data_IF_920691137254
#
_entry.id   IF_920691137254
#
_cell.length_a   1.000
_cell.length_b   1.000
_cell.length_c   1.000
_cell.angle_alpha   90.00
_cell.angle_beta   90.00
_cell.angle_gamma   90.00
#
_symmetry.space_group_name_H-M   'P 1'
#
loop_
_entity.id
_entity.type
_entity.pdbx_description
1 polymer ?
#
# COMPACT_ATOMS: atom_id res chain seq x y z
N UNK A 1 -16.63 -11.52 -6.22
CA UNK A 1 -16.47 -9.80 -6.90
C UNK A 1 -15.51 -8.61 -6.78
N UNK A 2 -15.45 -8.52 -5.30
CA UNK A 2 -14.32 -7.63 -4.93
C UNK A 2 -13.04 -7.95 -4.78
N UNK A 3 -13.07 -9.16 -4.22
CA UNK A 3 -11.23 -9.90 -4.61
C UNK A 3 -11.49 -9.92 -5.94
N UNK A 4 -11.96 -10.65 -6.74
CA UNK A 4 -11.32 -10.25 -8.38
C UNK A 4 -10.90 -9.09 -9.03
N UNK A 5 -11.77 -7.73 -8.32
CA UNK A 5 -11.95 -6.71 -8.89
C UNK A 5 -10.22 -6.37 -8.29
N UNK A 6 -9.49 -6.06 -7.26
CA UNK A 6 -8.87 -5.73 -6.66
C UNK A 6 -7.51 -6.56 -7.30
N UNK A 7 -7.66 -7.45 -7.46
CA UNK A 7 -6.78 -8.46 -8.42
C UNK A 7 -6.68 -7.67 -9.55
N UNK A 8 -7.75 -7.68 -10.89
CA UNK A 8 -7.69 -7.07 -11.92
C UNK A 8 -7.30 -5.61 -11.99
N UNK A 9 -7.36 -4.57 -10.96
CA UNK A 9 -6.75 -3.60 -10.89
C UNK A 9 -5.41 -3.47 -10.86
N UNK A 10 -4.77 -4.37 -9.85
CA UNK A 10 -2.98 -4.54 -10.10
C UNK A 10 -2.92 -4.84 -10.83
N UNK A 11 -2.56 -5.71 -11.80
CA UNK A 11 -1.88 -6.04 -13.08
C UNK A 11 -2.30 -5.13 -14.11
N UNK A 12 -3.68 -4.42 -14.28
CA UNK A 12 -4.03 -3.35 -15.37
C UNK A 12 -2.79 -2.26 -15.11
N UNK A 13 -2.93 -1.49 -13.58
CA UNK A 13 -2.28 -0.35 -13.48
C UNK A 13 -0.56 -0.35 -13.12
N UNK A 14 -0.18 -1.76 -13.12
CA UNK A 14 1.49 -2.19 -12.88
C UNK A 14 2.40 -1.35 -13.51
N UNK A 15 1.92 -1.66 -14.70
CA UNK A 15 2.29 -0.75 -16.26
C UNK A 15 2.37 0.87 -15.78
N UNK A 16 2.26 1.63 -14.80
CA UNK A 16 2.32 2.87 -14.32
C UNK A 16 1.95 3.09 -13.03
N UNK A 17 2.83 2.02 -12.07
CA UNK A 17 3.18 2.51 -11.02
C UNK A 17 3.81 3.68 -10.63
N UNK A 18 3.69 4.48 -9.80
CA UNK A 18 4.94 5.49 -9.46
C UNK A 18 5.39 6.16 -10.54
N UNK A 19 4.41 6.86 -11.32
CA UNK A 19 4.46 8.09 -12.18
C UNK A 19 4.13 9.05 -11.78
N UNK A 20 4.99 9.80 -10.56
CA UNK A 20 4.46 11.30 -9.58
C UNK A 20 4.62 12.16 -10.83
N UNK A 21 5.35 12.48 -11.86
CA UNK A 21 5.13 13.70 -12.90
C UNK A 21 3.93 13.51 -13.40
N UNK A 22 3.20 15.04 -13.07
CA UNK A 22 2.01 14.80 -13.65
C UNK A 22 1.87 15.35 -15.09
N UNK A 23 3.15 15.87 -15.99
CA UNK A 23 2.76 16.19 -16.96
C UNK A 23 3.72 15.16 -17.95
N UNK A 24 4.06 14.09 -17.68
CA UNK A 24 4.57 12.69 -17.73
C UNK A 24 3.17 12.31 -17.90
N UNK A 25 2.42 11.93 -16.89
CA UNK A 25 1.27 10.78 -16.42
C UNK A 25 0.49 11.54 -17.54
N UNK A 26 0.24 12.97 -17.44
CA UNK A 26 -0.83 13.69 -18.51
C UNK A 26 -0.22 13.37 -20.40
N UNK A 27 0.90 13.12 -20.73
CA UNK A 27 1.42 12.86 -21.93
C UNK A 27 0.63 11.53 -21.94
N UNK A 28 1.35 10.61 -21.40
CA UNK A 28 0.69 9.22 -21.54
C UNK A 28 -0.67 8.86 -21.27
N UNK A 29 -1.39 9.62 -20.66
CA UNK A 29 -3.17 9.39 -20.78
C UNK A 29 -3.25 10.41 -22.06
N UNK A 30 -2.98 11.16 -22.34
CA UNK A 30 -3.41 11.81 -23.80
C UNK A 30 -3.18 11.00 -25.26
N UNK A 31 -2.17 10.46 -25.14
CA UNK A 31 -1.59 8.96 -26.20
C UNK A 31 -2.75 7.92 -25.84
N UNK A 32 -3.19 7.01 -24.72
CA UNK A 32 -4.07 6.77 -24.52
C UNK A 32 -5.52 6.82 -23.04
N UNK A 33 -6.23 6.98 -23.63
CA UNK A 33 -7.28 8.03 -22.47
C UNK A 33 -7.58 6.08 -21.03
N UNK A 34 -6.94 5.05 -22.06
CA UNK A 34 -7.69 3.38 -21.07
C UNK A 34 -6.25 2.56 -20.84
N UNK A 35 -5.30 3.06 -19.74
CA UNK A 35 -3.83 2.60 -20.28
C UNK A 35 -3.91 1.68 -19.27
N UNK A 36 -5.09 0.79 -18.80
CA UNK A 36 -4.96 -0.67 -18.60
C UNK A 36 -4.19 -1.56 -19.46
N UNK A 37 -3.80 -2.32 -18.79
CA UNK A 37 -2.64 -3.46 -19.61
C UNK A 37 -1.73 -2.93 -20.70
N UNK A 38 -0.99 -1.82 -20.28
CA UNK A 38 -0.11 -1.18 -21.36
C UNK A 38 1.17 -2.23 -21.62
N UNK A 39 1.25 -2.25 -22.96
CA UNK A 39 2.09 -3.57 -23.55
C UNK A 39 3.80 -2.99 -23.59
N UNK A 40 4.00 -1.34 -23.05
CA UNK A 40 4.89 -0.80 -22.59
C UNK A 40 4.53 -0.09 -21.24
N UNK A 41 5.25 -0.54 -20.66
CA UNK A 41 5.68 -0.18 -19.09
C UNK A 41 6.37 1.39 -18.78
N UNK A 42 5.33 2.38 -18.55
CA UNK A 42 5.92 3.76 -17.91
C UNK A 42 6.31 3.51 -16.36
N UNK A 43 6.41 2.46 -15.62
CA UNK A 43 6.56 2.54 -14.48
C UNK A 43 8.07 2.77 -14.27
N UNK A 44 8.61 3.96 -13.57
CA UNK A 44 10.15 4.31 -13.55
C UNK A 44 11.16 3.47 -12.45
N UNK A 45 10.32 2.54 -11.48
CA UNK A 45 11.05 1.84 -10.73
C UNK A 45 11.65 0.29 -11.38
N UNK A 46 10.36 -0.69 -12.02
CA UNK A 46 10.61 -2.05 -12.33
C UNK A 46 9.94 -2.25 -13.29
N UNK A 47 10.24 -3.14 -14.01
CA UNK A 47 9.87 -3.80 -15.31
C UNK A 47 9.09 -5.17 -14.75
N UNK A 48 7.83 -5.81 -14.79
CA UNK A 48 7.46 -6.89 -15.30
C UNK A 48 6.71 -7.08 -16.41
N UNK A 49 6.34 -8.38 -17.08
CA UNK A 49 5.33 -8.71 -17.98
C UNK A 49 3.87 -7.88 -17.55
N UNK A 50 3.50 -7.22 -18.81
CA UNK A 50 2.34 -6.56 -18.61
C UNK A 50 0.90 -7.69 -18.17
N UNK A 51 0.49 -7.82 -17.38
CA UNK A 51 -0.73 -8.74 -16.63
C UNK A 51 -0.11 -9.69 -15.67
N UNK A 52 0.97 -8.98 -15.15
CA UNK A 52 1.44 -9.80 -13.99
C UNK A 52 1.22 -9.17 -12.49
N UNK A 53 0.98 -9.90 -11.73
CA UNK A 53 0.45 -8.51 -10.34
C UNK A 53 2.44 -7.80 -10.24
N UNK A 54 1.78 -6.65 -9.34
CA UNK A 54 2.59 -5.82 -8.61
C UNK A 54 3.37 -6.89 -7.06
N UNK A 55 4.13 -6.31 -6.45
CA UNK A 55 4.43 -6.71 -5.07
C UNK A 55 3.13 -6.67 -3.97
N UNK A 56 2.24 -5.34 -4.55
CA UNK A 56 1.05 -5.27 -3.66
C UNK A 56 0.52 -6.75 -3.64
N UNK A 57 0.09 -7.31 -5.26
CA UNK A 57 -1.27 -8.09 -5.73
C UNK A 57 -0.22 -9.23 -4.88
N UNK A 58 0.85 -9.66 -5.20
CA UNK A 58 1.45 -10.66 -4.83
C UNK A 58 1.37 -11.26 -2.99
N UNK A 59 1.52 -9.85 -2.13
CA UNK A 59 0.91 -10.06 -0.79
C UNK A 59 -0.50 -10.44 -0.75
N UNK A 60 -1.48 -10.04 -1.61
CA UNK A 60 -3.03 -10.00 -1.38
C UNK A 60 -2.70 -11.90 -1.78
N UNK A 61 -2.45 -12.20 -2.63
CA UNK A 61 -1.95 -13.91 -2.88
C UNK A 61 -1.40 -14.24 -2.22
N UNK A 62 -0.60 -14.21 -1.23
CA UNK A 62 -0.25 -14.72 0.04
C UNK A 62 -1.01 -15.05 1.17
N UNK A 63 -1.54 -14.27 1.27
CA UNK A 63 -2.27 -14.04 2.31
C UNK A 63 -3.96 -14.68 2.34
N UNK A 64 -4.40 -14.56 0.87
CA UNK A 64 -5.51 -15.52 0.17
C UNK A 64 -5.34 -16.68 0.18
N UNK A 65 -3.70 -17.26 0.04
CA UNK A 65 -3.54 -18.61 -0.29
C UNK A 65 -3.30 -19.40 1.69
N UNK A 66 -3.20 -18.49 2.67
CA UNK A 66 -2.86 -18.90 3.92
C UNK A 66 -4.37 -19.16 4.69
N UNK A 67 -5.43 -17.94 4.30
CA UNK A 67 -6.46 -17.97 4.26
C UNK A 67 -7.30 -19.42 3.86
N UNK A 68 -7.36 -20.07 2.93
CA UNK A 68 -8.03 -20.90 2.04
C UNK A 68 -7.20 -22.10 2.84
N UNK A 69 -6.19 -22.70 3.22
CA UNK A 69 -5.77 -23.02 3.67
C UNK A 69 -5.61 -23.42 4.83
N UNK A 70 -5.68 -22.63 5.64
CA UNK A 70 -6.10 -22.97 7.15
C UNK A 70 -7.25 -22.95 7.26
N UNK A 71 -8.27 -22.67 6.78
CA UNK A 71 -9.44 -22.31 6.63
C UNK A 71 -10.30 -21.07 7.88
N UNK A 72 -9.14 -20.27 7.70
CA UNK A 72 -9.04 -18.94 8.87
C UNK A 72 -7.68 -18.51 8.89
N UNK A 73 -7.08 -16.91 9.76
CA UNK A 73 -6.38 -16.59 9.20
C UNK A 73 -5.27 -17.51 10.83
N UNK A 74 -3.78 -18.13 9.99
CA UNK A 74 -2.71 -18.53 11.09
C UNK A 74 -1.59 -17.56 10.84
N UNK A 75 -1.36 -16.73 11.85
CA UNK A 75 -0.29 -15.67 11.82
C UNK A 75 1.16 -16.73 11.47
N UNK A 76 1.40 -17.63 11.86
CA UNK A 76 2.56 -18.55 11.40
C UNK A 76 2.68 -18.99 10.52
N UNK A 77 1.49 -19.67 9.69
CA UNK A 77 1.61 -20.17 8.67
C UNK A 77 1.67 -18.90 7.52
N UNK A 78 1.22 -17.94 7.74
CA UNK A 78 1.15 -16.66 6.69
C UNK A 78 2.26 -15.98 6.79
N UNK A 79 3.08 -15.98 7.79
CA UNK A 79 4.86 -15.94 8.10
C UNK A 79 5.34 -16.67 6.98
N UNK A 80 5.13 -18.23 7.23
CA UNK A 80 6.10 -19.28 6.51
C UNK A 80 5.97 -19.05 5.28
N UNK A 81 5.06 -18.66 4.34
CA UNK A 81 4.53 -18.17 3.23
C UNK A 81 5.04 -17.35 2.66
N UNK A 82 4.99 -15.78 3.44
CA UNK A 82 5.54 -14.95 3.02
C UNK A 82 6.90 -15.03 3.13
N UNK A 83 7.36 -15.24 3.85
CA UNK A 83 9.23 -15.72 3.69
C UNK A 83 9.81 -16.81 2.40
N UNK A 84 8.75 -18.06 2.36
CA UNK A 84 8.92 -18.38 1.05
C UNK A 84 8.40 -17.90 0.17
N UNK A 85 7.61 -16.88 -0.06
CA UNK A 85 7.33 -16.33 -1.88
C UNK A 85 8.17 -15.23 -1.98
N UNK A 86 8.64 -14.21 -0.48
CA UNK A 86 9.53 -13.07 -0.78
C UNK A 86 11.19 -13.11 -0.13
N UNK A 87 11.21 -14.51 0.36
CA UNK A 87 12.49 -14.50 0.55
C UNK A 87 13.60 -15.18 -0.27
N UNK A 88 14.66 -15.67 0.12
CA UNK A 88 16.06 -16.31 -0.33
C UNK A 88 15.28 -17.53 -1.41
N UNK A 89 15.89 -16.86 -2.48
CA UNK A 89 15.45 -18.28 -3.86
C UNK A 89 14.85 -17.88 -4.63
N UNK A 90 13.51 -16.59 -3.78
CA UNK A 90 12.74 -16.43 -4.57
C UNK A 90 12.58 -15.46 -5.99
N UNK A 91 12.01 -14.72 -6.83
CA UNK A 91 12.39 -14.01 -7.99
C UNK A 91 12.23 -12.72 -7.34
N UNK A 92 11.87 -12.46 -6.08
CA UNK A 92 12.60 -11.06 -5.52
C UNK A 92 14.21 -11.28 -5.12
N UNK A 93 14.24 -12.37 -5.10
CA UNK A 93 15.65 -12.17 -4.16
C UNK A 93 16.87 -12.04 -5.00
N UNK A 94 16.67 -10.50 -5.64
CA UNK A 94 17.94 -10.35 -6.78
C UNK A 94 18.85 -8.96 -5.48
N UNK A 95 19.98 -8.94 -6.17
CA UNK A 95 20.68 -7.84 -5.57
C UNK A 95 19.85 -6.36 -4.54
N UNK A 96 19.45 -5.96 -6.18
CA UNK A 96 18.71 -4.50 -5.36
C UNK A 96 17.76 -4.98 -4.17
N UNK A 97 17.15 -6.22 -4.52
CA UNK A 97 15.56 -6.35 -3.24
C UNK A 97 16.49 -6.55 -1.93
N UNK A 98 17.35 -7.07 -1.60
CA UNK A 98 18.68 -7.28 -1.00
C UNK A 98 18.12 -6.50 0.32
N UNK A 99 17.28 -7.20 1.59
CA UNK A 99 17.23 -6.59 2.64
C UNK A 99 18.45 -5.88 3.37
N UNK A 100 19.45 -6.86 3.49
CA UNK A 100 20.77 -6.12 4.08
C UNK A 100 21.50 -5.07 3.70
N UNK A 101 21.04 -4.55 1.88
CA UNK A 101 21.74 -3.68 0.66
C UNK A 101 22.38 -2.64 1.78
N UNK A 102 23.14 -2.05 2.21
CA UNK A 102 23.29 -0.61 2.31
C UNK A 102 22.63 0.79 1.35
N UNK A 103 22.49 1.42 2.44
CA UNK A 103 21.49 2.33 1.75
C UNK A 103 23.01 3.50 1.46
N UNK A 104 24.26 3.51 1.72
CA UNK A 104 24.58 4.70 1.30
C UNK A 104 25.57 3.88 0.34
N UNK A 105 25.13 2.96 -0.61
CA UNK A 105 26.53 2.40 -1.67
C UNK A 105 25.34 3.35 -2.85
N UNK A 106 26.50 2.68 -4.04
CA UNK A 106 25.64 3.21 -5.53
C UNK A 106 23.99 2.87 -5.68
N UNK A 107 23.60 4.53 -6.50
CA UNK A 107 21.86 3.48 -7.08
C UNK A 107 22.28 2.90 -7.69
N UNK A 108 20.97 2.35 -7.93
CA UNK A 108 21.13 0.74 -8.99
C UNK A 108 20.44 1.42 -10.13
N UNK A 109 20.59 1.52 -11.29
CA UNK A 109 20.08 1.93 -12.50
C UNK A 109 18.55 1.82 -12.46
N UNK A 110 17.96 2.45 -13.01
CA UNK A 110 16.40 2.34 -13.00
C UNK A 110 15.45 2.58 -14.29
N UNK A 111 14.71 1.72 -14.75
CA UNK A 111 13.82 0.39 -14.28
C UNK A 111 14.89 -0.52 -13.55
N UNK A 112 14.61 -1.51 -12.76
CA UNK A 112 14.44 -2.61 -12.42
C UNK A 112 14.01 -3.50 -13.63
N UNK A 113 15.22 -4.87 -13.66
CA UNK A 113 14.47 -5.90 -14.41
C UNK A 113 13.85 -6.83 -13.25
N UNK A 114 12.39 -7.23 -13.50
CA UNK A 114 11.91 -7.77 -12.76
C UNK A 114 11.02 -7.15 -11.46
N UNK A 115 10.76 -7.81 -10.14
CA UNK A 115 9.83 -7.25 -9.19
C UNK A 115 11.05 -6.44 -8.61
N UNK A 116 9.82 -5.53 -7.49
CA UNK A 116 10.14 -4.93 -6.72
C UNK A 116 9.85 -5.38 -5.31
N UNK A 117 10.93 -5.61 -4.42
CA UNK A 117 10.43 -5.96 -2.69
C UNK A 117 9.86 -4.65 -2.17
N UNK A 118 8.87 -4.39 -1.26
CA UNK A 118 8.70 -3.41 -0.30
C UNK A 118 9.52 -3.53 0.58
N UNK A 119 9.50 -2.03 0.89
CA UNK A 119 10.28 -1.70 2.70
C UNK A 119 10.16 -2.69 4.06
N UNK A 120 8.63 -2.72 3.87
CA UNK A 120 7.69 -3.68 4.79
C UNK A 120 8.44 -5.09 4.87
N UNK A 121 8.91 -5.66 3.65
CA UNK A 121 8.97 -6.53 3.72
C UNK A 121 10.22 -7.25 3.54
N UNK A 122 11.22 -6.16 3.44
CA UNK A 122 13.11 -6.27 3.61
C UNK A 122 13.08 -6.62 5.15
N UNK A 123 11.96 -5.47 5.94
CA UNK A 123 12.54 -5.66 7.82
C UNK A 123 11.77 -6.80 8.25
N UNK A 124 10.63 -7.30 6.90
CA UNK A 124 9.97 -8.60 7.40
C UNK A 124 10.81 -9.40 7.12
N UNK A 125 11.67 -9.73 6.84
CA UNK A 125 12.78 -10.80 6.80
C UNK A 125 13.86 -10.21 7.33
N UNK A 126 14.05 -9.57 7.55
CA UNK A 126 14.91 -8.49 8.93
C UNK A 126 14.82 -9.40 10.25
N UNK A 127 13.57 -9.08 10.48
CA UNK A 127 13.18 -9.43 12.11
C UNK A 127 12.69 -10.94 11.45
N UNK A 128 12.62 -11.87 11.02
CA UNK A 128 12.46 -13.33 11.04
C UNK A 128 13.73 -13.92 10.92
N UNK A 129 14.75 -13.18 10.17
CA UNK A 129 16.16 -13.72 10.45
C UNK A 129 16.72 -13.34 12.08
N UNK A 130 16.43 -12.38 12.60
CA UNK A 130 16.71 -12.00 14.00
C UNK A 130 15.70 -13.13 15.25
N UNK A 131 14.78 -13.59 14.60
CA UNK A 131 14.05 -14.65 15.70
C UNK A 131 12.90 -13.66 16.09
N UNK A 132 12.59 -12.97 15.77
CA UNK A 132 11.73 -11.79 16.60
C UNK A 132 10.30 -12.46 16.74
N UNK A 133 9.28 -12.37 17.32
CA UNK A 133 7.72 -12.52 17.28
C UNK A 133 7.48 -12.14 16.88
N UNK A 134 7.31 -10.30 16.71
CA UNK A 134 6.41 -9.27 16.03
C UNK A 134 7.48 -8.80 14.70
N UNK A 135 7.33 -9.94 13.31
CA UNK A 135 8.07 -9.67 12.26
C UNK A 135 7.66 -8.24 11.60
N UNK A 136 6.61 -7.87 11.92
CA UNK A 136 6.33 -6.35 10.97
C UNK A 136 7.35 -4.98 11.35
N UNK A 137 7.95 -4.21 10.20
CA UNK A 137 8.28 -3.00 10.13
C UNK A 137 7.44 -1.81 11.08
N UNK A 138 8.13 -1.56 12.04
CA UNK A 138 7.29 -0.30 12.98
C UNK A 138 7.56 1.28 12.28
N UNK A 139 8.44 0.85 11.46
CA UNK A 139 8.73 2.10 10.22
C UNK A 139 8.34 2.70 9.24
N UNK A 140 7.36 1.34 8.82
CA UNK A 140 6.84 1.70 7.04
C UNK A 140 5.18 1.96 7.73
N UNK A 141 4.88 3.34 6.73
CA UNK A 141 3.71 3.28 6.98
C UNK A 141 2.95 3.65 5.21
N UNK A 142 3.54 2.76 4.14
CA UNK A 142 2.81 2.69 3.48
C UNK A 142 1.47 1.74 2.67
N UNK A 143 0.96 1.89 1.93
CA UNK A 143 -0.74 1.68 1.55
C UNK A 143 -0.68 0.15 1.63
N UNK A 144 0.57 -0.63 1.76
CA UNK A 144 0.80 -2.23 1.52
C UNK A 144 -0.43 -2.88 2.52
N UNK A 145 -0.84 -2.29 3.84
CA UNK A 145 -1.75 -2.77 4.14
C UNK A 145 -3.14 -2.76 3.86
N UNK A 146 -3.77 -1.96 3.30
CA UNK A 146 -5.19 -1.38 2.43
C UNK A 146 -4.66 -1.94 1.07
N UNK A 147 -3.45 -1.90 0.27
CA UNK A 147 -3.52 -2.93 -0.98
C UNK A 147 -3.53 -4.48 -0.70
N UNK A 148 -3.34 -5.09 0.34
CA UNK A 148 -3.90 -6.14 0.47
C UNK A 148 -4.70 -7.20 1.40
N UNK A 149 -5.79 -6.30 2.17
CA UNK A 149 -6.86 -6.72 3.06
C UNK A 149 -7.77 -7.39 2.40
N UNK A 150 -8.49 -7.27 1.47
CA UNK A 150 -9.44 -7.68 0.50
C UNK A 150 -9.45 -9.54 1.27
N UNK A 151 -8.84 -10.23 1.11
CA UNK A 151 -8.77 -11.25 0.81
C UNK A 151 -9.58 -12.03 2.64
N UNK A 152 -9.05 -10.85 3.42
CA UNK A 152 -9.02 -11.02 4.87
C UNK A 152 -10.37 -10.66 5.05
N UNK A 153 -11.01 -9.31 5.36
CA UNK A 153 -12.39 -8.62 5.20
C UNK A 153 -13.58 -9.72 3.97
N UNK A 154 -13.01 -10.23 2.88
CA UNK A 154 -14.02 -11.46 2.59
C UNK A 154 -14.24 -12.55 3.68
N UNK A 155 -13.30 -13.02 3.93
CA UNK A 155 -13.09 -14.32 4.90
C UNK A 155 -13.63 -14.64 5.98
N UNK A 156 -14.05 -12.80 6.60
CA UNK A 156 -14.43 -12.69 8.33
C UNK A 156 -15.93 -11.27 8.01
N UNK A 157 -15.93 -11.69 6.72
CA UNK A 157 -17.00 -10.21 6.42
C UNK A 157 -18.64 -10.96 7.73
N UNK A 158 -19.04 -9.61 8.31
CA UNK A 158 -19.91 -9.76 9.07
C UNK A 158 -19.63 -10.07 10.26
N UNK A 159 -18.06 -10.69 10.58
CA UNK A 159 -18.16 -11.51 11.80
C UNK A 159 -17.52 -10.24 12.91
N UNK A 160 -17.70 -10.50 14.22
CA UNK A 160 -17.30 -9.88 15.13
C UNK A 160 -15.86 -9.56 15.58
N UNK A 161 -15.25 -10.89 15.01
CA UNK A 161 -13.35 -10.78 14.59
C UNK A 161 -13.08 -10.32 13.85
N UNK A 162 -13.41 -9.38 12.57
CA UNK A 162 -13.08 -9.10 11.23
C UNK A 162 -11.54 -8.44 11.60
N UNK A 163 -12.25 -7.50 12.34
CA UNK A 163 -11.17 -5.90 12.50
C UNK A 163 -9.87 -6.82 13.17
N UNK A 164 -10.02 -7.84 13.91
CA UNK A 164 -9.12 -8.13 14.90
C UNK A 164 -7.90 -8.70 13.85
N UNK A 165 -8.53 -9.81 13.57
CA UNK A 165 -8.54 -10.83 12.05
C UNK A 165 -7.67 -9.99 11.10
N UNK A 166 -7.73 -8.72 10.58
CA UNK A 166 -6.86 -7.97 9.89
C UNK A 166 -6.04 -7.12 10.18
N UNK A 167 -5.99 -6.78 11.46
CA UNK A 167 -4.85 -6.15 12.57
C UNK A 167 -3.73 -7.25 12.33
N UNK A 168 -4.17 -8.65 12.66
CA UNK A 168 -3.20 -9.43 12.92
C UNK A 168 -2.75 -9.74 11.86
N UNK A 169 -3.51 -9.77 10.61
CA UNK A 169 -2.89 -9.80 9.20
C UNK A 169 -1.11 -8.90 8.96
N UNK A 170 -2.15 -7.74 9.42
CA UNK A 170 -0.67 -6.27 8.74
C UNK A 170 -0.44 -6.47 9.69
N UNK A 171 -0.12 -6.67 10.55
CA UNK A 171 1.08 -6.92 11.71
C UNK A 171 2.25 -7.86 11.59
N UNK A 172 2.02 -8.74 10.38
CA UNK A 172 2.94 -9.90 10.27
C UNK A 172 3.97 -9.06 8.90
N UNK A 173 3.48 -7.70 8.36
CA UNK A 173 4.86 -7.50 7.49
C UNK A 173 5.26 -5.55 7.62
N UNK A 174 3.63 -5.14 8.73
CA UNK A 174 3.74 -3.83 9.13
C UNK A 174 3.20 -3.42 10.11
N UNK A 175 3.89 -3.49 11.02
CA UNK A 175 3.78 -3.08 13.19
C UNK A 175 4.00 -1.49 12.94
N UNK A 176 3.22 -0.78 12.37
CA UNK A 176 3.13 1.26 12.54
C UNK A 176 1.46 1.01 12.70
N UNK A 177 1.95 2.01 13.75
CA UNK A 177 -0.07 1.89 14.38
C UNK A 177 -0.99 3.09 13.47
N UNK A 178 -0.18 3.99 12.86
CA UNK A 178 -0.80 4.95 11.93
C UNK A 178 -1.58 4.04 9.95
N UNK A 179 -0.56 3.02 10.25
CA UNK A 179 -0.83 2.06 9.03
C UNK A 179 -2.22 1.12 9.18
N UNK A 180 -1.45 0.61 10.47
CA UNK A 180 -2.50 0.03 11.07
C UNK A 180 -3.87 0.29 11.20
N UNK A 181 -4.29 1.49 11.27
CA UNK A 181 -5.61 2.48 12.02
C UNK A 181 -6.19 3.07 10.96
N UNK A 182 -5.65 3.07 9.44
CA UNK A 182 -6.20 3.69 8.24
C UNK A 182 -6.23 2.39 7.52
N UNK A 183 -5.88 1.29 7.75
CA UNK A 183 -5.72 0.14 7.17
C UNK A 183 -7.11 -0.99 7.56
N UNK A 184 -7.66 -0.62 9.06
CA UNK A 184 -9.06 -1.02 9.64
C UNK A 184 -9.71 -0.20 9.31
N UNK A 185 -9.96 1.60 9.01
CA UNK A 185 -10.83 2.32 8.53
C UNK A 185 -11.27 1.87 7.10
N UNK A 186 -10.21 1.50 5.76
CA UNK A 186 -10.07 0.77 4.79
C UNK A 186 -10.81 -0.38 4.68
N UNK A 187 -10.72 -1.39 5.90
CA UNK A 187 -11.60 -2.54 6.14
C UNK A 187 -12.75 -2.65 6.36
N UNK A 188 -13.05 -1.51 7.01
CA UNK A 188 -14.53 -1.10 7.60
C UNK A 188 -15.28 -0.67 6.48
N UNK A 189 -14.60 -0.03 5.76
CA UNK A 189 -15.48 0.51 4.37
C UNK A 189 -15.80 -0.62 2.89
N UNK A 190 -14.54 -1.36 3.15
CA UNK A 190 -14.77 -2.55 2.67
C UNK A 190 -15.31 -3.82 2.87
N UNK A 191 -16.00 -3.83 4.22
CA UNK A 191 -17.04 -4.73 4.74
C UNK A 191 -18.58 -4.24 4.25
N UNK A 192 -18.25 -2.73 4.91
CA UNK A 192 -19.56 -1.93 4.34
C UNK A 192 -20.41 -2.27 2.96
N UNK A 193 -19.22 -2.15 2.04
CA UNK A 193 -19.76 -2.24 0.58
C UNK A 193 -19.79 -3.69 0.11
N UNK A 194 -19.58 -4.29 0.40
CA UNK A 194 -19.81 -6.16 0.43
C UNK A 194 -21.10 -6.85 1.48
N UNK A 195 -21.19 -5.82 2.48
CA UNK A 195 -22.65 -5.90 2.85
C UNK A 195 -24.02 -5.34 2.09
N UNK A 196 -23.71 -4.15 2.03
CA UNK A 196 -24.83 -3.08 1.39
C UNK A 196 -24.58 -2.85 -0.28
N UNK A 197 -23.62 -3.24 -0.92
CA UNK A 197 -22.89 -2.50 -1.94
C UNK A 197 -23.37 -1.31 -2.39
N UNK A 198 -22.90 -0.32 -3.16
CA UNK A 198 -22.81 0.92 -3.77
C UNK A 198 -23.37 1.96 -2.42
N UNK A 199 -23.19 2.54 -1.65
CA UNK A 199 -23.62 3.42 -0.90
C UNK A 199 -22.90 4.35 -0.39
N UNK A 200 -23.66 5.60 -0.98
CA UNK A 200 -23.41 7.18 -0.95
C UNK A 200 -23.05 7.60 0.82
N UNK A 201 -23.88 7.32 1.69
CA UNK A 201 -23.73 7.51 3.41
C UNK A 201 -22.79 6.07 3.49
N UNK A 202 -22.01 5.45 3.00
CA UNK A 202 -20.16 4.60 3.33
C UNK A 202 -19.44 5.56 4.54
N UNK A 203 -19.22 6.84 3.92
CA UNK A 203 -18.29 7.57 5.06
C UNK A 203 -18.98 7.75 6.03
N UNK A 204 -20.34 8.38 6.08
CA UNK A 204 -20.57 8.81 7.21
C UNK A 204 -20.96 7.59 8.12
N UNK A 205 -21.38 6.24 7.47
CA UNK A 205 -21.19 5.33 8.53
C UNK A 205 -20.17 4.51 8.70
N UNK A 206 -19.12 5.01 7.98
CA UNK A 206 -17.52 4.37 8.47
C UNK A 206 -17.45 5.00 10.12
N UNK A 207 -17.65 6.82 9.69
CA UNK A 207 -17.63 7.62 11.01
C UNK A 207 -17.89 6.97 11.90
N UNK A 208 -19.00 7.11 11.65
CA UNK A 208 -19.80 6.92 13.34
C UNK A 208 -19.81 5.38 13.55
N UNK A 209 -19.02 4.46 13.17
CA UNK A 209 -18.45 3.51 13.48
C UNK A 209 -16.89 3.89 14.76
N UNK A 210 -16.16 4.71 13.83
CA UNK A 210 -14.88 5.11 14.26
C UNK A 210 -15.27 6.20 15.37
N UNK A 211 -16.25 7.03 15.63
CA UNK A 211 -16.92 7.69 17.00
C UNK A 211 -17.35 7.37 17.89
N UNK A 212 -18.03 5.95 17.64
CA UNK A 212 -18.43 5.18 18.64
C UNK A 212 -17.70 4.65 19.62
N UNK A 213 -18.27 5.46 21.17
CA UNK A 213 -16.74 4.98 22.78
C UNK A 213 -16.94 3.19 22.67
N UNK A 214 -17.97 2.70 22.19
CA UNK A 214 -17.58 1.45 22.48
C UNK A 214 -17.50 0.49 21.15
N UNK A 215 -16.90 1.18 20.17
CA UNK A 215 -16.68 0.52 18.75
C UNK A 215 -15.41 -0.78 19.10
N UNK A 216 -15.39 -1.34 18.39
CA UNK A 216 -14.64 -2.89 18.39
C UNK A 216 -13.40 -2.50 17.77
N UNK A 217 -12.03 -3.06 18.25
CA UNK A 217 -11.18 -2.87 17.70
C UNK A 217 -10.25 -1.63 17.43
N UNK A 218 -10.45 -0.64 19.02
CA UNK A 218 -10.43 0.95 18.87
C UNK A 218 -8.86 0.75 19.00
N UNK A 219 -8.51 2.24 18.27
CA UNK A 219 -6.71 2.37 17.74
C UNK A 219 -6.55 3.66 18.29
N UNK A 220 -5.52 4.19 19.17
CA UNK A 220 -5.13 5.59 19.26
C UNK A 220 -5.40 6.46 18.51
N UNK A 221 -5.30 5.82 17.05
CA UNK A 221 -5.07 7.13 16.01
C UNK A 221 -6.46 7.25 15.16
N UNK A 222 -7.38 6.70 15.73
CA UNK A 222 -9.05 6.72 15.23
C UNK A 222 -9.77 7.70 14.84
N UNK A 223 -8.90 8.88 15.54
CA UNK A 223 -9.52 10.33 15.92
C UNK A 223 -8.97 11.28 14.45
N UNK A 224 -7.79 10.91 14.30
CA UNK A 224 -6.91 11.50 13.14
C UNK A 224 -7.62 10.55 11.75
N UNK A 225 -7.75 9.63 11.52
CA UNK A 225 -8.31 8.74 10.43
C UNK A 225 -9.83 9.52 10.31
N UNK A 226 -10.93 9.73 11.42
CA UNK A 226 -11.92 10.77 11.53
C UNK A 226 -11.85 11.68 10.49
N UNK A 227 -10.45 12.77 10.89
CA UNK A 227 -10.22 13.84 9.98
C UNK A 227 -9.46 13.46 9.05
N UNK A 228 -8.99 12.70 8.53
CA UNK A 228 -8.58 12.55 6.77
C UNK A 228 -10.43 11.62 6.28
N UNK A 229 -10.70 11.12 6.69
CA UNK A 229 -12.50 10.98 5.99
C UNK A 229 -12.88 12.32 5.68
N UNK A 230 -13.28 13.35 6.94
CA UNK A 230 -13.99 14.68 6.50
C UNK A 230 -13.29 15.36 5.55
N UNK A 231 -11.99 15.30 5.86
CA UNK A 231 -11.10 15.72 4.41
C UNK A 231 -11.45 15.24 3.12
N UNK A 232 -11.77 14.20 3.00
CA UNK A 232 -11.85 13.50 2.01
C UNK A 232 -13.72 13.78 1.28
N UNK A 233 -14.31 14.12 1.88
CA UNK A 233 -15.46 14.28 2.14
C UNK A 233 -16.00 15.65 1.83
N UNK A 234 -15.02 16.46 2.28
CA UNK A 234 -14.99 18.32 2.16
C UNK A 234 -15.29 18.34 0.45
N UNK A 235 -13.62 17.41 0.18
CA UNK A 235 -13.55 17.42 -1.00
C UNK A 235 -13.63 16.62 -2.64
N UNK A 236 -15.26 15.95 -2.40
CA UNK A 236 -15.62 15.11 -2.99
C UNK A 236 -16.16 15.44 -4.17
N UNK A 237 -16.30 16.68 -4.67
CA UNK A 237 -16.91 17.54 -5.74
C UNK A 237 -15.76 17.86 -6.67
N UNK A 238 -14.33 18.28 -6.16
CA UNK A 238 -13.37 18.42 -7.05
C UNK A 238 -12.82 17.73 -7.41
N UNK A 239 -12.09 18.02 -8.76
CA UNK A 239 -10.98 16.94 -9.90
C UNK A 239 -9.56 16.85 -8.71
N UNK A 240 -8.84 15.49 -9.50
CA UNK A 240 -8.02 15.31 -8.91
C UNK A 240 -6.83 16.73 -9.26
N UNK A 241 -7.28 17.20 -10.74
CA UNK A 241 -6.18 18.62 -10.96
C UNK A 241 -6.42 19.46 -9.70
N UNK A 242 -7.60 19.82 -9.52
CA UNK A 242 -8.07 21.20 -8.36
C UNK A 242 -7.53 20.54 -7.44
N UNK A 243 -7.53 19.19 -6.71
CA UNK A 243 -7.05 18.40 -5.41
C UNK A 243 -5.58 19.08 -5.21
N UNK A 244 -4.77 18.52 -6.13
CA UNK A 244 -3.73 18.09 -6.26
C UNK A 244 -2.36 19.23 -6.10
N UNK A 245 -2.93 20.83 -6.72
CA UNK A 245 -2.38 22.07 -5.89
C UNK A 245 -2.10 22.23 -4.69
N UNK A 246 -3.72 22.02 -4.13
CA UNK A 246 -4.39 22.61 -2.40
C UNK A 246 -3.67 22.04 -1.74
N UNK A 247 -3.57 20.85 -1.90
CA UNK A 247 -3.23 19.51 -0.72
C UNK A 247 -1.50 18.97 -0.68
N UNK A 248 -1.11 19.32 -1.86
CA UNK A 248 0.10 19.18 -2.19
C UNK A 248 1.16 20.19 -2.56
N UNK A 249 0.80 21.42 -2.36
CA UNK A 249 1.11 22.65 -2.04
C UNK A 249 2.71 22.90 -2.29
N UNK A 250 3.17 22.05 -1.18
CA UNK A 250 4.45 22.04 -0.39
C UNK A 250 5.30 20.64 -0.78
N UNK A 251 4.61 20.13 -1.71
CA UNK A 251 5.32 18.68 -2.67
C UNK A 251 6.05 19.03 -4.50
N UNK A 252 5.75 19.86 -4.85
CA UNK A 252 5.99 20.31 -6.13
C UNK A 252 7.33 20.47 -5.83
N UNK A 253 8.23 19.97 -6.97
CA UNK A 253 9.48 19.84 -6.43
C UNK A 253 9.47 21.47 -6.99
N UNK A 254 10.33 22.61 -6.41
CA UNK A 254 10.77 23.69 -7.66
C UNK A 254 11.90 22.91 -8.62
N UNK A 255 11.66 23.37 -9.84
CA UNK A 255 12.38 22.80 -10.85
C UNK A 255 13.81 22.08 -10.38
N UNK A 256 14.06 21.00 -10.88
CA UNK A 256 15.40 20.68 -10.55
C UNK A 256 16.21 21.23 -11.88
N UNK A 257 16.53 22.90 -11.26
CA UNK A 257 17.99 23.16 -11.32
C UNK A 257 18.87 22.41 -10.87
N UNK A 258 19.56 22.15 -12.36
CA UNK A 258 20.62 21.12 -12.19
C UNK A 258 21.71 22.59 -11.67
N UNK A 259 22.59 22.52 -10.59
CA UNK A 259 23.73 23.53 -10.78
C UNK A 259 24.90 22.42 -10.98
N UNK A 260 25.68 22.19 -11.68
CA UNK A 260 27.18 22.00 -11.13
C UNK A 260 27.86 21.56 -10.27
N UNK A 261 27.55 22.69 -9.25
CA UNK A 261 28.79 22.86 -7.66
C UNK A 261 28.53 21.83 -6.65
N UNK A 262 28.76 21.06 -6.08
CA UNK A 262 28.24 20.60 -5.10
C UNK A 262 28.25 21.30 -3.60
N UNK A 263 27.33 21.35 -2.81
CA UNK A 263 27.19 21.32 -1.51
C UNK A 263 25.74 21.31 -1.23
N UNK A 264 25.90 20.36 0.03
CA UNK A 264 24.30 19.82 0.54
C UNK A 264 24.15 21.19 0.96
N UNK A 265 22.37 21.52 1.91
CA UNK A 265 21.84 21.71 2.71
C UNK A 265 21.06 20.49 2.96
N UNK A 266 21.04 20.31 4.43
CA UNK A 266 19.88 19.61 4.78
C UNK A 266 18.76 20.33 5.08
N UNK A 267 17.83 20.05 4.43
CA UNK A 267 16.20 20.67 5.08
C UNK A 267 15.54 18.81 4.78
N UNK A 268 14.80 18.47 5.73
CA UNK A 268 13.33 17.84 6.11
C UNK A 268 13.12 16.83 4.72
N UNK A 269 13.84 14.93 5.03
CA UNK A 269 13.69 14.42 3.85
C UNK A 269 12.18 12.97 4.84
N UNK A 270 12.02 13.49 5.30
CA UNK A 270 10.94 12.68 6.44
C UNK A 270 9.39 12.34 5.85
N UNK A 271 8.95 13.68 5.38
CA UNK A 271 7.81 14.20 5.13
C UNK A 271 7.52 13.45 3.81
N UNK A 272 8.28 13.46 2.60
CA UNK A 272 8.34 13.14 1.52
C UNK A 272 7.74 11.48 0.89
N UNK A 273 8.15 10.06 2.08
CA UNK A 273 7.38 9.41 1.50
C UNK A 273 6.24 9.17 2.62
N UNK A 274 5.63 9.78 3.65
CA UNK A 274 4.04 9.84 4.40
C UNK A 274 2.86 10.28 3.25
N UNK A 275 3.23 11.22 2.54
CA UNK A 275 2.10 11.70 2.26
C UNK A 275 1.47 11.05 0.38
N UNK A 276 2.54 10.07 0.04
CA UNK A 276 2.00 9.56 -1.22
C UNK A 276 1.67 8.26 -1.05
N UNK A 277 2.15 7.54 0.28
CA UNK A 277 2.12 6.63 0.04
C UNK A 277 0.16 6.56 0.92
N UNK A 278 -0.49 7.14 0.93
CA UNK A 278 -1.62 7.71 1.44
C UNK A 278 -2.78 7.27 0.95
N UNK A 279 -3.07 7.87 -0.12
CA UNK A 279 -4.08 8.51 -0.96
C UNK A 279 -4.33 7.85 -2.45
N UNK A 280 -4.01 6.63 -2.52
CA UNK A 280 -4.27 5.79 -3.65
C UNK A 280 -5.49 4.70 -3.76
#
# INVERSE_FOLDING_TARGET
>A
LGLSLHYLSNFAAQPLHWVYDLQKLQGILAENPNPEFRSESANPFYRRQTGQQSCYGDQAYVLLESLSECGGLNVDDLKKRTLKFFGPGSEYDTPINDPYRERGGPRPQLPIEGPWRHASLKSFIKNVDAGKEETGCESDCQIDGVTKLAPVVAFYVGKPEMLEKVEQAIRVTQNNDACVAETLAAARFLEHFILNGPDPKALDSVMDQLNDPNRKCPQDLDKAVVGHIHQVKENLSKTPRDLIPTVFAWCVPSSASWSPDGQTVRAGRQRHHELWGMHL
#
